data_IF_685801549700
#
_entry.id   IF_685801549700
#
_cell.length_a   1.000
_cell.length_b   1.000
_cell.length_c   1.000
_cell.angle_alpha   90.00
_cell.angle_beta   90.00
_cell.angle_gamma   90.00
#
_symmetry.space_group_name_H-M   'P 1'
#
loop_
_entity.id
_entity.type
_entity.pdbx_description
1 polymer ?
#
# COMPACT_ATOMS: atom_id res chain seq x y z
N UNK A 1 -11.14 -15.62 -42.85
CA UNK A 1 -11.79 -14.89 -42.41
C UNK A 1 -11.50 -14.71 -40.97
N UNK A 2 -10.77 -13.99 -40.55
CA UNK A 2 -10.66 -14.04 -39.01
C UNK A 2 -11.25 -12.45 -38.87
N UNK A 3 -12.44 -13.14 -37.66
CA UNK A 3 -12.97 -12.44 -36.86
C UNK A 3 -11.64 -11.42 -36.11
N UNK A 4 -11.82 -10.33 -36.75
CA UNK A 4 -11.25 -9.17 -35.48
C UNK A 4 -11.97 -9.37 -34.40
N UNK A 5 -12.04 -9.70 -33.21
CA UNK A 5 -12.33 -9.30 -32.06
C UNK A 5 -12.39 -7.73 -31.90
N UNK A 6 -13.49 -7.06 -31.35
CA UNK A 6 -14.13 -6.17 -31.39
C UNK A 6 -13.18 -5.24 -30.67
N UNK A 7 -12.01 -4.27 -30.95
CA UNK A 7 -10.95 -3.69 -29.97
C UNK A 7 -12.59 -2.64 -29.48
N UNK A 8 -12.98 -2.84 -28.24
CA UNK A 8 -13.34 -1.58 -27.40
C UNK A 8 -13.07 -0.98 -27.50
N UNK A 9 -13.73 0.50 -27.97
CA UNK A 9 -13.15 1.78 -28.18
C UNK A 9 -12.55 2.51 -26.85
N UNK A 10 -10.82 2.28 -26.74
CA UNK A 10 -11.03 3.15 -25.49
C UNK A 10 -11.82 3.85 -24.49
N UNK A 11 -12.68 4.57 -25.14
CA UNK A 11 -13.80 5.61 -24.58
C UNK A 11 -14.80 4.26 -23.97
N UNK A 12 -15.16 3.71 -24.25
CA UNK A 12 -16.02 2.58 -23.92
C UNK A 12 -15.45 1.34 -22.75
N UNK A 13 -14.46 1.30 -22.51
CA UNK A 13 -13.63 0.81 -21.69
C UNK A 13 -13.28 1.76 -20.29
N UNK A 14 -13.03 3.00 -20.65
CA UNK A 14 -13.06 4.13 -19.16
C UNK A 14 -14.39 4.16 -18.65
N UNK A 15 -15.46 4.09 -19.76
CA UNK A 15 -16.73 4.63 -19.26
C UNK A 15 -17.00 3.19 -18.27
N UNK A 16 -17.46 2.11 -18.77
CA UNK A 16 -17.52 0.64 -18.12
C UNK A 16 -16.61 0.59 -16.72
N UNK A 17 -15.41 0.70 -16.46
CA UNK A 17 -14.77 0.78 -16.03
C UNK A 17 -14.90 2.31 -14.62
N UNK A 18 -15.43 3.01 -15.19
CA UNK A 18 -16.55 4.22 -14.16
C UNK A 18 -17.57 3.69 -13.58
N UNK A 19 -18.51 3.44 -14.39
CA UNK A 19 -19.78 2.82 -14.10
C UNK A 19 -19.47 1.44 -13.23
N UNK A 20 -18.74 1.01 -13.04
CA UNK A 20 -18.36 -0.71 -12.43
C UNK A 20 -17.83 -0.06 -10.81
N UNK A 21 -17.05 0.85 -11.02
CA UNK A 21 -16.79 1.59 -9.60
C UNK A 21 -17.53 2.66 -8.96
N UNK A 22 -18.48 3.04 -9.82
CA UNK A 22 -20.02 3.70 -9.22
C UNK A 22 -21.14 3.04 -8.68
N UNK A 23 -21.06 1.42 -9.31
CA UNK A 23 -22.05 0.78 -9.11
C UNK A 23 -21.57 -0.09 -7.99
N UNK A 24 -20.53 -0.03 -7.52
CA UNK A 24 -19.95 -1.08 -6.36
C UNK A 24 -20.15 -0.03 -5.35
N UNK A 25 -20.31 1.53 -5.35
CA UNK A 25 -19.89 2.47 -4.22
C UNK A 25 -21.39 2.28 -3.62
N UNK A 26 -20.81 2.38 -1.93
CA UNK A 26 -21.70 2.20 -0.83
C UNK A 26 -21.24 3.36 -0.27
N UNK A 27 -22.26 4.28 0.18
CA UNK A 27 -22.18 5.75 1.22
C UNK A 27 -21.32 5.46 2.52
N UNK A 28 -21.65 4.10 2.82
CA UNK A 28 -21.12 3.69 4.29
C UNK A 28 -20.59 2.65 4.13
N UNK A 29 -19.72 2.28 3.26
CA UNK A 29 -19.04 1.33 3.17
C UNK A 29 -17.44 1.04 4.02
N UNK A 30 -17.26 -0.11 4.34
CA UNK A 30 -16.80 -0.12 5.14
C UNK A 30 -14.93 -0.08 5.13
N UNK A 31 -14.66 -0.63 3.32
CA UNK A 31 -13.49 -0.36 2.24
C UNK A 31 -13.39 0.62 1.58
N UNK A 32 -12.13 1.17 1.33
CA UNK A 32 -11.97 2.59 0.21
C UNK A 32 -10.67 1.71 -0.40
N UNK A 33 -10.65 2.31 -1.78
CA UNK A 33 -9.22 2.02 -2.83
C UNK A 33 -8.97 3.51 -2.69
N UNK A 34 -7.11 3.02 -2.42
CA UNK A 34 -6.00 4.19 -2.24
C UNK A 34 -5.20 3.76 -2.79
N UNK A 35 -4.01 4.94 -3.47
CA UNK A 35 -2.73 5.08 -3.60
C UNK A 35 -2.04 4.59 -2.07
N UNK A 36 -1.22 3.22 -2.35
CA UNK A 36 -0.22 2.59 -1.69
C UNK A 36 0.45 3.65 -0.77
N UNK A 37 1.21 4.51 -1.53
CA UNK A 37 2.27 5.84 -1.16
C UNK A 37 1.83 6.33 -0.82
N UNK A 38 0.39 7.15 -1.43
CA UNK A 38 0.45 8.60 -1.06
C UNK A 38 -1.37 8.57 0.08
N UNK A 39 -1.16 7.36 0.06
CA UNK A 39 -3.43 7.29 -0.02
C UNK A 39 -4.57 7.95 0.27
N UNK A 40 -3.90 8.86 -1.03
CA UNK A 40 -4.97 9.40 -1.95
C UNK A 40 -5.89 8.45 -2.42
N UNK A 41 -7.31 8.94 -2.72
CA UNK A 41 -8.02 8.69 -3.63
C UNK A 41 -8.22 9.08 -5.10
N UNK A 42 -7.61 8.46 -5.83
CA UNK A 42 -7.68 9.14 -7.23
C UNK A 42 -8.54 8.57 -8.08
N UNK A 43 -8.95 9.08 -9.57
CA UNK A 43 -10.23 8.86 -10.17
C UNK A 43 -10.10 7.59 -11.16
N UNK A 44 -10.73 6.90 -11.10
CA UNK A 44 -12.40 6.96 -10.55
C UNK A 44 -13.12 6.73 -9.01
N UNK A 45 -11.90 6.27 -8.63
CA UNK A 45 -12.45 5.92 -6.99
C UNK A 45 -12.36 7.13 -5.86
N UNK A 46 -12.35 7.86 -6.42
CA UNK A 46 -12.61 9.14 -5.82
C UNK A 46 -13.83 9.42 -4.66
N UNK A 47 -14.05 9.48 -3.19
CA UNK A 47 -14.91 9.87 -2.36
C UNK A 47 -16.12 8.62 -2.26
N UNK A 48 -15.68 7.50 -3.09
CA UNK A 48 -16.14 6.32 -2.76
C UNK A 48 -15.89 4.93 -1.32
N UNK A 49 -16.34 4.96 -1.18
CA UNK A 49 -16.58 3.53 -0.16
C UNK A 49 -17.24 1.96 -0.80
N UNK A 50 -16.84 1.25 -0.16
CA UNK A 50 -17.40 -0.24 -0.64
C UNK A 50 -17.83 -1.31 0.59
N UNK A 51 -18.96 -1.68 0.25
CA UNK A 51 -19.38 -2.54 1.70
C UNK A 51 -18.14 -3.88 2.25
N UNK A 52 -18.21 -4.60 1.04
CA UNK A 52 -17.28 -5.48 1.44
C UNK A 52 -15.82 -5.41 0.47
N UNK A 53 -14.74 -6.43 0.98
CA UNK A 53 -13.69 -6.23 0.49
C UNK A 53 -13.68 -6.58 -0.84
N UNK A 54 -14.57 -7.94 -1.27
CA UNK A 54 -14.34 -8.22 -2.49
C UNK A 54 -14.92 -6.93 -3.86
N UNK A 55 -16.02 -6.43 -3.30
CA UNK A 55 -16.63 -5.11 -4.15
C UNK A 55 -14.99 -3.93 -3.96
N UNK A 56 -14.35 -3.63 -2.71
CA UNK A 56 -13.59 -3.07 -2.69
C UNK A 56 -12.12 -3.14 -4.05
N UNK A 57 -11.69 -5.04 -3.95
CA UNK A 57 -10.82 -5.69 -5.00
C UNK A 57 -11.34 -5.29 -6.51
N UNK A 58 -12.80 -5.80 -6.62
CA UNK A 58 -13.52 -5.24 -7.97
C UNK A 58 -13.29 -3.68 -8.42
N UNK A 59 -13.11 -2.86 -7.62
CA UNK A 59 -13.28 -1.44 -7.91
C UNK A 59 -12.09 -1.40 -7.89
N UNK A 60 -10.93 -1.43 -7.40
CA UNK A 60 -9.19 -1.68 -7.28
C UNK A 60 -8.36 -2.01 -8.91
N UNK A 61 -9.16 -3.07 -8.73
CA UNK A 61 -8.85 -3.85 -10.88
C UNK A 61 -9.41 -2.62 -11.83
N UNK A 62 -10.35 -2.29 -11.75
CA UNK A 62 -11.22 -0.94 -12.72
C UNK A 62 -11.00 -0.05 -12.36
N UNK A 63 -10.46 0.12 -11.08
CA UNK A 63 -9.88 1.68 -11.53
C UNK A 63 -8.54 1.64 -12.00
N UNK A 64 -7.62 0.72 -11.35
CA UNK A 64 -6.36 0.29 -12.50
C UNK A 64 -6.19 0.09 -14.02
N UNK A 65 -6.95 0.16 -14.67
CA UNK A 65 -7.78 -0.33 -15.79
C UNK A 65 -7.96 1.07 -16.37
N UNK A 66 -9.00 1.67 -15.92
CA UNK A 66 -9.18 2.78 -16.33
C UNK A 66 -7.80 4.17 -16.36
N UNK A 67 -7.12 3.95 -14.97
CA UNK A 67 -6.00 5.01 -15.30
C UNK A 67 -4.83 4.40 -15.93
N UNK A 68 -4.92 3.01 -16.50
CA UNK A 68 -4.05 2.43 -17.52
C UNK A 68 -4.44 3.16 -18.92
N UNK A 69 -5.92 3.04 -19.06
CA UNK A 69 -6.53 3.38 -20.22
C UNK A 69 -6.36 5.08 -20.48
N UNK A 70 -6.02 5.60 -19.52
CA UNK A 70 -6.15 7.46 -19.50
C UNK A 70 -4.13 7.22 -19.93
N UNK A 71 -3.63 6.83 -19.10
CA UNK A 71 -2.82 7.09 -19.34
C UNK A 71 -2.30 6.60 -21.14
N UNK A 72 -2.89 6.02 -21.81
CA UNK A 72 -2.15 5.46 -23.17
C UNK A 72 -2.45 6.93 -23.96
N UNK A 73 -3.66 8.00 -23.24
CA UNK A 73 -3.75 9.12 -24.03
C UNK A 73 -2.82 10.59 -23.39
N UNK A 74 -2.87 10.11 -21.91
CA UNK A 74 -1.74 11.15 -21.20
C UNK A 74 -0.79 10.61 -20.74
N UNK A 75 0.50 10.42 -20.83
CA UNK A 75 1.49 9.66 -20.46
C UNK A 75 2.34 10.28 -18.80
N UNK A 76 1.98 11.78 -18.72
CA UNK A 76 2.30 12.50 -17.40
C UNK A 76 1.43 11.93 -16.69
N UNK A 77 0.36 11.34 -16.55
CA UNK A 77 -0.26 10.94 -15.60
C UNK A 77 0.06 10.38 -14.27
N UNK A 78 0.14 10.75 -12.99
CA UNK A 78 0.91 9.94 -12.34
C UNK A 78 0.71 8.29 -12.10
N UNK A 79 1.33 7.82 -11.99
CA UNK A 79 1.53 6.23 -11.83
C UNK A 79 1.10 5.59 -9.69
N UNK A 80 -0.40 5.35 -9.74
CA UNK A 80 -0.80 4.68 -8.21
C UNK A 80 -0.70 2.86 -8.36
N UNK A 81 -0.27 2.91 -7.23
CA UNK A 81 -0.01 1.48 -6.85
C UNK A 81 -1.54 1.15 -6.07
N UNK A 82 -2.48 0.60 -6.50
CA UNK A 82 -3.64 0.86 -5.57
C UNK A 82 -3.66 -0.06 -4.74
N UNK A 83 -4.81 0.25 -3.79
CA UNK A 83 -4.90 -1.46 -2.42
C UNK A 83 -5.98 -0.92 -1.96
N UNK A 84 -6.90 -2.08 -1.58
CA UNK A 84 -7.76 -1.90 -0.60
C UNK A 84 -7.67 -1.64 1.24
N UNK A 85 -8.10 -0.86 1.54
CA UNK A 85 -8.17 -0.84 2.78
C UNK A 85 -9.37 -0.10 3.75
N UNK A 86 -9.41 0.22 4.73
CA UNK A 86 -10.65 0.31 5.58
C UNK A 86 -11.00 1.88 5.86
N UNK A 87 -12.21 2.23 5.98
CA UNK A 87 -12.76 3.38 6.10
C UNK A 87 -11.74 3.84 7.37
N UNK A 88 -12.44 3.28 8.48
CA UNK A 88 -11.98 3.83 10.10
C UNK A 88 -10.25 3.13 10.05
N UNK A 89 -9.32 2.55 8.94
CA UNK A 89 -8.22 2.11 9.54
C UNK A 89 -7.43 4.12 9.96
N UNK A 90 -7.23 3.72 11.91
CA UNK A 90 -6.52 4.72 12.50
C UNK A 90 -5.34 4.59 12.11
N UNK A 91 -4.97 5.46 11.58
CA UNK A 91 -3.38 5.60 11.11
C UNK A 91 -2.46 5.02 12.18
N UNK A 92 -1.57 4.17 11.71
CA UNK A 92 -0.39 3.74 12.16
C UNK A 92 0.04 5.19 13.19
N UNK A 93 0.74 5.00 14.37
CA UNK A 93 1.27 5.84 14.94
C UNK A 93 2.65 5.46 15.01
N UNK A 94 3.43 6.41 14.16
CA UNK A 94 5.43 6.54 14.55
C UNK A 94 5.61 7.39 15.18
N UNK A 95 6.13 6.65 16.28
CA UNK A 95 7.44 7.19 16.98
C UNK A 95 9.10 6.92 16.80
N UNK A 96 9.23 8.03 16.42
CA UNK A 96 11.15 7.75 16.45
C UNK A 96 11.61 8.45 17.13
N UNK A 97 12.71 7.95 18.19
CA UNK A 97 13.50 8.50 19.12
C UNK A 97 14.88 7.89 18.85
N UNK A 98 15.78 8.89 18.12
CA UNK A 98 17.46 9.29 17.78
C UNK A 98 18.35 9.07 18.87
N UNK A 99 18.72 7.89 19.16
CA UNK A 99 20.28 8.45 20.23
C UNK A 99 21.65 8.87 19.44
N UNK A 100 21.66 10.08 19.14
CA UNK A 100 23.14 10.31 19.01
C UNK A 100 24.33 10.12 19.99
N UNK A 101 24.82 9.23 20.20
CA UNK A 101 26.09 8.77 21.43
C UNK A 101 27.06 10.04 20.19
N UNK A 102 27.97 10.32 21.33
CA UNK A 102 29.46 11.15 20.65
C UNK A 102 30.28 10.48 20.58
N UNK A 103 30.28 9.39 20.79
CA UNK A 103 31.09 7.88 20.31
C UNK A 103 31.05 8.14 18.77
N UNK A 104 32.31 7.82 17.94
CA UNK A 104 32.46 7.44 16.78
C UNK A 104 33.09 5.48 16.76
N UNK A 105 32.57 5.41 15.72
CA UNK A 105 32.75 4.05 14.68
C UNK A 105 34.71 4.45 14.41
N UNK A 106 35.27 3.50 14.29
CA UNK A 106 36.50 3.74 13.79
C UNK A 106 36.51 4.60 12.51
N UNK A 107 35.51 3.71 11.78
CA UNK A 107 35.21 5.09 10.15
C UNK A 107 35.39 6.52 10.44
N UNK A 108 34.88 6.92 11.44
CA UNK A 108 34.63 8.44 11.52
C UNK A 108 32.96 8.64 11.68
N UNK A 109 32.03 7.64 11.58
CA UNK A 109 30.77 7.76 11.42
C UNK A 109 30.40 7.42 12.84
N UNK A 110 29.02 8.73 13.69
CA UNK A 110 28.97 8.69 14.81
C UNK A 110 28.13 7.89 15.55
N UNK A 111 27.72 6.60 16.00
CA UNK A 111 27.45 5.80 16.94
C UNK A 111 25.79 6.36 16.39
N UNK A 112 25.00 6.49 16.14
CA UNK A 112 23.41 6.87 16.06
C UNK A 112 23.06 5.77 15.47
N UNK A 113 22.25 5.71 17.14
CA UNK A 113 20.63 4.49 17.18
C UNK A 113 19.81 4.79 17.03
N UNK A 114 19.33 4.13 15.97
CA UNK A 114 16.98 4.68 15.57
C UNK A 114 16.21 3.78 16.06
N UNK A 115 15.60 4.19 17.13
CA UNK A 115 14.34 3.30 17.37
C UNK A 115 13.13 4.03 17.06
N UNK A 116 12.56 3.05 16.07
CA UNK A 116 10.97 3.16 15.27
C UNK A 116 9.91 2.63 16.29
N UNK A 117 9.42 3.17 16.85
CA UNK A 117 7.99 2.53 17.87
C UNK A 117 6.73 2.13 17.27
N UNK A 118 6.25 1.39 16.41
CA UNK A 118 4.66 1.40 15.81
C UNK A 118 3.37 0.85 16.19
N UNK A 119 3.01 1.81 17.09
CA UNK A 119 2.13 1.79 17.38
C UNK A 119 0.28 1.03 16.60
N UNK A 120 -0.22 0.34 16.46
CA UNK A 120 -1.37 0.34 15.82
C UNK A 120 -2.16 -0.84 16.16
N UNK A 121 -3.49 -1.24 15.83
CA UNK A 121 -4.33 -2.49 16.21
C UNK A 121 -4.10 -3.54 14.85
N UNK A 122 -3.64 -3.38 13.77
CA UNK A 122 -3.46 -3.72 12.32
C UNK A 122 -2.49 -5.11 12.40
N UNK A 123 -2.64 -5.88 11.35
CA UNK A 123 -2.42 -7.66 11.13
C UNK A 123 -1.59 -7.84 10.27
N UNK A 124 -1.58 -7.24 9.01
CA UNK A 124 -1.30 -6.50 7.60
C UNK A 124 -0.51 -5.91 6.83
N UNK A 125 0.35 -4.72 7.72
CA UNK A 125 0.67 -3.84 7.13
C UNK A 125 2.43 -3.94 6.73
N UNK A 126 2.91 -3.11 5.72
CA UNK A 126 3.85 -3.69 5.07
C UNK A 126 5.01 -2.11 5.52
N UNK A 127 6.49 -2.77 6.54
CA UNK A 127 7.00 -1.46 6.85
C UNK A 127 8.26 -1.34 5.48
N UNK A 128 8.40 -0.46 5.15
CA UNK A 128 9.50 -0.30 4.24
C UNK A 128 10.76 0.51 4.98
N UNK A 129 11.71 -0.17 5.33
CA UNK A 129 12.84 0.63 6.03
C UNK A 129 13.48 1.02 4.55
N UNK A 130 14.15 1.78 4.57
CA UNK A 130 15.32 2.68 3.80
C UNK A 130 16.48 2.40 4.52
N UNK A 131 17.77 1.94 4.14
CA UNK A 131 18.79 1.95 4.57
C UNK A 131 19.39 0.57 5.51
N UNK A 132 18.59 -0.33 5.86
CA UNK A 132 18.07 -1.29 6.98
C UNK A 132 19.32 -2.58 6.75
N UNK A 133 20.45 -2.90 7.73
CA UNK A 133 20.61 -4.35 7.69
C UNK A 133 19.36 -5.21 6.85
N UNK A 134 19.88 -6.09 6.17
CA UNK A 134 19.20 -6.86 5.49
C UNK A 134 18.47 -8.41 6.89
N UNK A 135 18.00 -8.05 7.40
CA UNK A 135 17.48 -9.20 8.19
C UNK A 135 16.49 -10.22 7.52
N UNK A 136 16.88 -11.41 8.08
CA UNK A 136 16.19 -12.79 7.55
C UNK A 136 15.47 -12.76 8.16
N UNK A 137 14.14 -12.81 8.41
CA UNK A 137 12.87 -13.32 9.06
C UNK A 137 12.51 -14.60 9.00
N UNK A 138 13.21 -15.50 9.85
CA UNK A 138 12.27 -16.90 9.59
C UNK A 138 11.89 -17.62 10.70
N UNK A 139 10.15 -17.56 10.45
CA UNK A 139 9.02 -18.21 10.87
C UNK A 139 8.39 -19.20 10.76
N UNK A 140 7.97 -19.63 11.08
CA UNK A 140 6.79 -20.58 10.53
C UNK A 140 6.26 -19.68 9.91
N UNK A 141 4.97 -20.63 9.35
CA UNK A 141 3.76 -19.80 8.47
C UNK A 141 3.01 -19.05 9.37
N UNK A 142 3.43 -18.75 10.80
CA UNK A 142 2.38 -18.22 11.61
C UNK A 142 3.22 -16.78 12.13
N UNK A 143 2.56 -15.97 12.61
CA UNK A 143 3.29 -14.71 12.92
C UNK A 143 4.16 -14.83 14.02
N UNK A 144 5.52 -14.38 13.68
CA UNK A 144 6.60 -14.36 14.44
C UNK A 144 6.37 -13.96 16.03
N UNK A 145 6.85 -14.20 17.20
CA UNK A 145 6.60 -14.57 18.39
C UNK A 145 7.80 -13.14 18.57
N UNK A 146 7.33 -12.29 19.46
CA UNK A 146 8.36 -11.50 19.89
C UNK A 146 9.47 -11.94 20.47
N UNK A 147 9.91 -12.97 21.04
CA UNK A 147 10.89 -13.97 21.33
C UNK A 147 11.98 -14.09 20.55
N UNK A 148 11.30 -14.37 19.46
CA UNK A 148 12.13 -14.92 18.49
C UNK A 148 12.95 -13.63 17.64
N UNK A 149 11.82 -12.62 17.62
CA UNK A 149 12.25 -11.60 17.07
C UNK A 149 13.81 -11.50 17.80
N UNK A 150 13.34 -10.88 18.67
CA UNK A 150 14.46 -10.30 19.96
C UNK A 150 15.57 -11.23 19.94
N UNK A 151 15.49 -12.61 19.69
CA UNK A 151 16.57 -13.41 19.93
C UNK A 151 17.84 -13.18 18.45
N UNK A 152 16.97 -13.24 17.35
CA UNK A 152 17.40 -13.38 16.09
C UNK A 152 18.47 -11.62 15.65
N UNK A 153 17.27 -10.55 16.19
CA UNK A 153 18.05 -9.62 16.29
C UNK A 153 19.50 -9.08 17.00
N UNK A 154 19.45 -10.01 18.21
CA UNK A 154 20.78 -10.26 19.09
C UNK A 154 21.42 -10.65 18.63
N UNK A 155 21.29 -11.86 17.78
CA UNK A 155 22.15 -12.94 17.50
C UNK A 155 23.36 -12.26 16.48
N UNK A 156 22.91 -10.97 15.80
CA UNK A 156 23.06 -10.47 14.62
C UNK A 156 24.08 -9.39 14.72
N UNK A 157 24.00 -8.56 15.62
CA UNK A 157 25.23 -7.67 16.30
C UNK A 157 26.44 -8.21 16.87
#
# INVERSE_FOLDING_TARGET
>A
MAASDPVADPGDALTDARVLVEDLATPAGEFVVVGKETGVRPDPVTGFAFDDYEAAERARDAAARYRRALREHDPALPEYDLVVGETDSNPIEVATVRESTRERRTNGVPRARQTVTLTGDRRDEWLRVENAPLVHLTGPDELLDDELVTRQLQSKL
#
